data_IF_554054257009
#
_entry.id   IF_554054257009
#
_cell.length_a   1.000
_cell.length_b   1.000
_cell.length_c   1.000
_cell.angle_alpha   90.00
_cell.angle_beta   90.00
_cell.angle_gamma   90.00
#
_symmetry.space_group_name_H-M   'P 1'
#
loop_
_entity.id
_entity.type
_entity.pdbx_description
1 polymer ?
#
# COMPACT_ATOMS: atom_id res chain seq x y z
N UNK A 1 -10.10 13.14 23.39
CA UNK A 1 -9.22 11.66 22.71
C UNK A 1 -8.72 10.99 23.51
N UNK A 2 -8.54 9.82 23.67
CA UNK A 2 -7.53 9.00 24.65
C UNK A 2 -6.61 8.80 23.73
N UNK A 3 -5.46 8.96 24.52
CA UNK A 3 -3.80 9.02 23.56
C UNK A 3 -3.83 7.50 23.14
N UNK A 4 -4.07 6.67 23.67
CA UNK A 4 -4.41 5.27 22.47
C UNK A 4 -5.58 5.22 21.34
N UNK A 5 -6.16 6.14 21.08
CA UNK A 5 -7.17 5.87 19.96
C UNK A 5 -5.97 6.75 18.89
N UNK A 6 -5.11 7.47 19.17
CA UNK A 6 -4.41 8.66 18.21
C UNK A 6 -3.05 7.13 18.02
N UNK A 7 -2.98 6.64 18.73
CA UNK A 7 -1.86 5.61 18.61
C UNK A 7 -2.17 4.61 17.20
N UNK A 8 -3.11 4.16 17.57
CA UNK A 8 -3.66 3.29 16.44
C UNK A 8 -3.76 3.45 15.51
N UNK A 9 -4.44 4.77 15.15
CA UNK A 9 -4.35 5.51 14.03
C UNK A 9 -3.56 5.95 13.44
N UNK A 10 -2.07 6.03 14.07
CA UNK A 10 -1.00 6.61 13.48
C UNK A 10 -0.39 5.21 12.95
N UNK A 11 -0.57 4.43 13.56
CA UNK A 11 0.45 2.96 13.11
C UNK A 11 -0.28 2.34 12.02
N UNK A 12 -1.69 2.79 11.78
CA UNK A 12 -2.33 2.41 10.52
C UNK A 12 -2.05 3.40 9.50
N UNK A 13 -1.73 4.73 9.95
CA UNK A 13 -1.74 5.53 8.84
C UNK A 13 -0.40 5.14 8.21
N UNK A 14 0.78 4.96 9.04
CA UNK A 14 2.17 4.54 8.62
C UNK A 14 2.18 3.09 7.43
N UNK A 15 0.69 2.19 7.64
CA UNK A 15 1.18 1.66 6.38
C UNK A 15 0.79 1.68 5.27
N UNK A 16 0.06 3.26 5.04
CA UNK A 16 -0.05 3.92 3.90
C UNK A 16 0.46 4.38 3.26
N UNK A 17 1.49 5.34 4.09
CA UNK A 17 2.66 6.56 3.67
C UNK A 17 3.78 5.87 3.81
N UNK A 18 4.35 4.51 3.61
CA UNK A 18 5.44 3.40 3.68
C UNK A 18 6.22 3.49 2.03
N UNK A 19 7.21 4.30 1.73
CA UNK A 19 7.41 4.26 0.73
C UNK A 19 9.00 3.82 -0.05
N UNK A 20 9.12 2.93 1.20
CA UNK A 20 10.97 2.31 0.97
C UNK A 20 10.52 1.19 1.96
N UNK A 21 11.26 0.21 1.87
CA UNK A 21 11.30 -1.11 2.01
C UNK A 21 11.70 -1.47 3.94
N UNK A 22 12.08 -0.79 4.15
CA UNK A 22 12.78 0.01 5.67
C UNK A 22 11.52 0.40 6.34
N UNK A 23 10.82 1.25 5.26
CA UNK A 23 9.54 2.00 5.93
C UNK A 23 8.39 0.96 5.88
N UNK A 24 7.94 0.24 5.19
CA UNK A 24 7.26 -0.96 5.31
C UNK A 24 7.32 -1.89 6.42
N UNK A 25 8.45 -2.59 6.41
CA UNK A 25 8.89 -3.33 7.73
C UNK A 25 8.99 -2.47 9.19
N UNK A 26 9.50 -1.77 8.90
CA UNK A 26 9.07 -1.21 10.73
C UNK A 26 7.07 -0.51 10.81
N UNK A 27 6.50 0.10 9.57
CA UNK A 27 5.33 -0.18 9.95
C UNK A 27 4.66 -1.55 10.33
N UNK A 28 4.89 -2.57 9.96
CA UNK A 28 4.36 -3.92 9.78
C UNK A 28 4.85 -4.16 11.25
N UNK A 29 6.33 -4.26 11.79
CA UNK A 29 6.77 -4.49 13.36
C UNK A 29 5.81 -3.26 14.12
N UNK A 30 5.53 -2.25 13.94
CA UNK A 30 5.09 -1.26 14.97
C UNK A 30 3.36 -2.06 14.79
N UNK A 31 2.87 -2.03 14.08
CA UNK A 31 1.56 -2.61 13.86
C UNK A 31 1.71 -4.41 14.83
N UNK A 32 2.40 -5.21 14.64
CA UNK A 32 2.63 -6.17 15.04
C UNK A 32 2.22 -6.08 16.69
N UNK A 33 3.64 -5.20 17.04
CA UNK A 33 3.50 -4.55 18.77
C UNK A 33 2.02 -4.10 19.29
N UNK A 34 1.57 -3.36 18.22
CA UNK A 34 0.42 -2.82 19.28
C UNK A 34 -0.80 -3.80 18.59
N UNK A 35 -1.00 -5.04 17.99
CA UNK A 35 -1.81 -5.86 17.70
C UNK A 35 -1.54 -6.95 18.91
N UNK A 36 -0.30 -6.86 19.59
CA UNK A 36 -0.47 -8.36 20.05
C UNK A 36 -0.32 -7.47 22.15
N UNK A 37 -0.28 -6.20 21.76
CA UNK A 37 -0.75 -5.76 23.25
C UNK A 37 -2.16 -4.96 23.12
N UNK A 38 -2.33 -5.23 21.96
CA UNK A 38 -3.72 -4.34 22.59
C UNK A 38 -4.97 -5.57 22.74
N UNK A 39 -6.05 -4.01 23.14
CA UNK A 39 -7.40 -5.01 23.86
C UNK A 39 -7.96 -5.58 22.81
N UNK A 40 -8.84 -6.64 22.93
CA UNK A 40 -9.21 -7.60 21.91
C UNK A 40 -10.49 -6.05 20.94
N UNK A 41 -11.33 -5.45 21.46
CA UNK A 41 -11.81 -4.56 20.57
C UNK A 41 -11.36 -3.85 19.69
N UNK A 42 -9.80 -3.27 19.76
CA UNK A 42 -9.19 -2.73 19.40
C UNK A 42 -8.12 -4.22 18.36
N UNK A 43 -7.90 -5.29 18.77
CA UNK A 43 -7.54 -5.87 17.37
C UNK A 43 -8.41 -6.03 16.45
N UNK A 44 -10.08 -6.22 16.82
CA UNK A 44 -10.88 -5.87 15.80
C UNK A 44 -10.67 -4.98 15.02
N UNK A 45 -10.35 -3.57 15.49
CA UNK A 45 -10.05 -2.65 15.02
C UNK A 45 -8.92 -2.57 14.01
N UNK A 46 -7.80 -3.32 14.25
CA UNK A 46 -6.36 -3.77 13.65
C UNK A 46 -7.02 -4.47 12.48
N UNK A 47 -7.79 -5.54 12.76
CA UNK A 47 -8.19 -6.77 11.86
C UNK A 47 -8.39 -6.05 10.59
N UNK A 48 -9.42 -5.05 11.24
CA UNK A 48 -10.17 -4.62 10.03
C UNK A 48 -9.22 -3.58 8.89
N UNK A 49 -8.92 -2.86 9.81
CA UNK A 49 -7.66 -1.66 9.03
C UNK A 49 -6.74 -2.50 8.13
N UNK A 50 -6.37 -3.87 8.89
CA UNK A 50 -5.13 -4.33 7.98
C UNK A 50 -6.17 -4.91 6.42
N UNK A 51 -7.38 -5.42 6.83
CA UNK A 51 -7.79 -6.13 5.58
C UNK A 51 -8.10 -5.37 4.50
N UNK A 52 -8.66 -3.59 4.97
CA UNK A 52 -8.66 -2.67 4.40
C UNK A 52 -7.08 -2.17 3.71
N UNK A 53 -6.32 -1.94 4.28
CA UNK A 53 -4.79 -1.71 3.80
C UNK A 53 -4.45 -3.17 2.85
N UNK A 54 -4.88 -4.04 2.63
CA UNK A 54 -4.37 -5.04 2.14
C UNK A 54 -4.69 -5.13 0.69
N UNK A 55 -6.63 -4.80 0.65
CA UNK A 55 -7.20 -4.74 -0.51
C UNK A 55 -6.72 -3.55 -1.42
N UNK A 56 -6.83 -1.71 -0.78
CA UNK A 56 -5.37 -0.63 -1.37
C UNK A 56 -4.31 -1.22 -2.23
N UNK A 57 -3.43 -2.01 -1.22
CA UNK A 57 -2.07 -2.33 -1.88
C UNK A 57 -2.49 -3.30 -3.36
N UNK A 58 -3.58 -4.22 -3.51
CA UNK A 58 -3.94 -5.00 -3.84
C UNK A 58 -4.54 -3.81 -5.42
N UNK A 59 -5.50 -3.33 -5.31
CA UNK A 59 -6.08 -2.70 -6.07
C UNK A 59 -4.97 -1.48 -6.69
N UNK A 60 -4.00 -0.53 -5.79
CA UNK A 60 -3.21 -0.33 -6.37
C UNK A 60 -1.79 -0.80 -7.27
N UNK A 61 -1.17 -2.31 -7.14
CA UNK A 61 -0.91 -3.12 -8.18
C UNK A 61 -1.61 -3.33 -9.17
N UNK A 62 -2.56 -3.51 -8.85
CA UNK A 62 -3.37 -3.56 -10.69
C UNK A 62 -3.58 -2.29 -11.16
N UNK A 63 -3.56 -0.78 -10.41
CA UNK A 63 -4.07 0.73 -11.52
C UNK A 63 -2.09 0.75 -11.89
N UNK A 64 -1.17 0.04 -11.66
CA UNK A 64 -0.08 0.26 -11.45
C UNK A 64 0.80 -0.41 -12.86
N UNK A 65 0.10 -2.31 -12.87
CA UNK A 65 -0.09 -2.81 -13.97
C UNK A 65 -0.85 -2.45 -15.08
N UNK A 66 -1.54 -2.06 -15.07
CA UNK A 66 -2.18 -1.38 -16.31
C UNK A 66 -1.97 0.09 -16.97
N UNK A 67 -1.28 1.10 -15.89
CA UNK A 67 -0.62 1.94 -16.59
C UNK A 67 0.37 1.03 -17.21
N UNK A 68 1.71 0.60 -16.58
CA UNK A 68 2.95 0.12 -17.76
C UNK A 68 2.71 -0.99 -18.89
N UNK A 69 1.60 -1.44 -18.94
CA UNK A 69 0.92 -1.62 -20.19
C UNK A 69 0.61 -0.97 -21.48
N UNK A 70 0.01 0.40 -20.57
CA UNK A 70 -0.33 1.19 -21.41
C UNK A 70 0.84 2.53 -22.31
N UNK A 71 2.43 2.61 -21.38
CA UNK A 71 3.47 2.67 -21.96
C UNK A 71 3.73 2.17 -22.59
N UNK A 72 4.13 0.46 -22.39
CA UNK A 72 4.56 -0.75 -23.17
C UNK A 72 4.20 0.02 -24.88
N UNK A 73 2.40 -0.39 -24.35
CA UNK A 73 2.12 0.02 -26.02
C UNK A 73 2.13 1.38 -26.94
N UNK A 74 2.43 2.52 -25.66
CA UNK A 74 2.89 3.30 -26.69
C UNK A 74 4.21 3.78 -27.12
N UNK A 75 5.26 2.66 -26.45
CA UNK A 75 6.66 2.77 -26.67
C UNK A 75 6.72 1.48 -28.18
N UNK A 76 5.43 0.35 -28.21
CA UNK A 76 5.97 -0.37 -29.17
C UNK A 76 5.37 0.83 -30.51
N UNK A 77 4.22 1.36 -30.25
CA UNK A 77 3.55 2.34 -31.01
C UNK A 77 4.44 3.15 -32.08
N UNK A 78 5.01 3.68 -31.00
CA UNK A 78 6.42 4.81 -31.21
C UNK A 78 7.30 4.13 -31.97
N UNK A 79 7.87 2.95 -31.90
CA UNK A 79 8.85 2.11 -32.90
C UNK A 79 8.41 1.26 -33.61
N UNK A 80 7.31 1.22 -34.07
CA UNK A 80 6.61 0.82 -35.77
C UNK A 80 6.52 1.85 -36.05
N UNK A 81 6.26 3.30 -36.28
CA UNK A 81 5.79 4.29 -36.78
C UNK A 81 7.28 4.88 -37.62
N UNK A 82 8.49 4.84 -36.05
CA UNK A 82 10.21 4.82 -37.01
C UNK A 82 10.13 4.60 -38.12
N UNK A 83 9.86 2.69 -37.53
CA UNK A 83 10.58 1.91 -38.69
C UNK A 83 10.18 1.82 -39.77
N UNK A 84 8.35 2.33 -39.96
CA UNK A 84 7.44 2.76 -41.02
C UNK A 84 8.17 3.88 -41.98
N UNK A 85 8.87 5.03 -41.53
CA UNK A 85 9.42 6.05 -41.97
C UNK A 85 11.16 6.21 -42.50
N UNK A 86 11.71 5.08 -42.08
CA UNK A 86 12.91 4.65 -42.73
C UNK A 86 13.00 3.83 -43.80
#
# INVERSE_FOLDING_TARGET
MTEKLMEKEAVVQALYTASTQEAIDKAGENWSELYQSASEKDKEYLRSEMRKFSQWVLAKCEESHEEFKQVLAEFEAMKLAESQHQ
#
